data_IF_084356111077
#
_entry.id   IF_084356111077
#
_cell.length_a   1.000
_cell.length_b   1.000
_cell.length_c   1.000
_cell.angle_alpha   90.00
_cell.angle_beta   90.00
_cell.angle_gamma   90.00
#
_symmetry.space_group_name_H-M   'P 1'
#
loop_
_entity.id
_entity.type
_entity.pdbx_description
1 polymer ?
#
# COMPACT_ATOMS: atom_id res chain seq x y z
N UNK A 1 -20.25 -44.69 3.89
CA UNK A 1 -20.16 -43.51 5.25
C UNK A 1 -20.89 -42.45 3.69
N UNK A 2 -22.16 -42.40 4.07
CA UNK A 2 -22.81 -41.17 3.40
C UNK A 2 -22.02 -39.79 3.52
N UNK A 3 -21.10 -39.58 2.40
CA UNK A 3 -20.73 -38.14 2.29
C UNK A 3 -21.96 -37.38 2.82
N UNK A 4 -20.93 -35.66 3.66
CA UNK A 4 -21.85 -34.88 3.49
C UNK A 4 -22.30 -34.17 1.99
N UNK A 5 -23.55 -33.80 1.77
CA UNK A 5 -23.75 -33.49 0.36
C UNK A 5 -22.72 -32.30 0.14
N UNK A 6 -22.54 -32.38 -0.88
CA UNK A 6 -21.79 -30.85 -1.67
C UNK A 6 -22.52 -29.58 -1.25
N UNK A 7 -22.12 -28.41 -0.85
CA UNK A 7 -22.74 -27.24 -0.98
C UNK A 7 -23.09 -26.66 -2.20
N UNK A 8 -24.04 -26.66 -2.77
CA UNK A 8 -24.34 -25.72 -4.19
C UNK A 8 -24.59 -24.29 -3.78
N UNK A 9 -23.71 -23.80 -4.26
CA UNK A 9 -23.88 -22.05 -4.61
C UNK A 9 -24.88 -21.76 -5.18
N UNK A 10 -26.15 -20.25 -4.99
CA UNK A 10 -26.95 -19.81 -6.23
C UNK A 10 -26.28 -19.04 -7.05
N UNK A 11 -26.62 -18.95 -8.05
CA UNK A 11 -26.02 -17.51 -8.91
C UNK A 11 -26.56 -16.35 -8.03
N UNK A 12 -27.58 -16.19 -7.43
CA UNK A 12 -27.87 -14.91 -6.90
C UNK A 12 -26.42 -14.40 -5.41
N UNK A 13 -26.31 -15.72 -5.36
CA UNK A 13 -24.63 -16.06 -4.17
C UNK A 13 -23.84 -15.01 -4.53
N UNK A 14 -23.22 -15.66 -6.17
CA UNK A 14 -22.16 -15.45 -6.73
C UNK A 14 -22.15 -14.37 -6.98
N UNK A 15 -23.35 -13.55 -7.65
CA UNK A 15 -23.17 -12.23 -7.76
C UNK A 15 -23.10 -11.39 -6.95
N UNK A 16 -23.93 -11.91 -5.76
CA UNK A 16 -23.20 -10.91 -3.98
C UNK A 16 -21.72 -10.75 -3.80
N UNK A 17 -21.47 -12.28 -3.94
CA UNK A 17 -19.87 -12.53 -4.03
C UNK A 17 -19.22 -11.74 -4.58
N UNK A 18 -19.31 -11.40 -6.44
CA UNK A 18 -18.82 -11.01 -7.23
C UNK A 18 -18.80 -9.24 -6.70
N UNK A 19 -19.61 -8.89 -6.24
CA UNK A 19 -20.06 -7.76 -6.32
C UNK A 19 -19.40 -7.03 -5.11
N UNK A 20 -19.73 -8.00 -4.26
CA UNK A 20 -18.91 -6.86 -3.41
C UNK A 20 -17.21 -7.06 -3.46
N UNK A 21 -16.62 -8.11 -4.27
CA UNK A 21 -14.94 -8.38 -4.50
C UNK A 21 -15.23 -7.17 -5.33
N UNK A 22 -15.52 -6.52 -6.47
CA UNK A 22 -15.38 -5.27 -6.97
C UNK A 22 -15.69 -4.04 -6.34
N UNK A 23 -16.24 -4.35 -5.42
CA UNK A 23 -16.42 -3.08 -4.32
C UNK A 23 -15.14 -2.79 -3.54
N UNK A 24 -13.89 -3.89 -3.16
CA UNK A 24 -12.63 -3.55 -2.66
C UNK A 24 -13.03 -4.92 -1.60
N UNK A 25 -14.03 -5.43 -1.34
CA UNK A 25 -13.70 -6.38 0.04
C UNK A 25 -12.82 -7.46 -0.13
N UNK A 26 -12.27 -7.26 1.29
CA UNK A 26 -11.01 -8.91 1.40
C UNK A 26 -12.25 -10.05 1.91
N UNK A 27 -11.70 -10.75 1.58
CA UNK A 27 -12.26 -12.30 1.17
C UNK A 27 -12.84 -12.56 2.74
N UNK A 28 -11.82 -12.31 3.63
CA UNK A 28 -12.60 -12.46 5.05
C UNK A 28 -13.60 -10.93 5.33
N UNK A 29 -13.79 -10.65 4.60
CA UNK A 29 -14.99 -9.20 4.94
C UNK A 29 -15.85 -9.98 4.41
N UNK A 30 -16.00 -10.84 2.89
CA UNK A 30 -16.47 -11.01 2.31
C UNK A 30 -17.29 -12.57 2.94
N UNK A 31 -16.30 -13.26 3.75
CA UNK A 31 -16.83 -14.10 4.27
C UNK A 31 -17.90 -13.85 5.50
N UNK A 32 -17.98 -12.40 6.63
CA UNK A 32 -18.23 -12.38 7.69
C UNK A 32 -19.54 -11.46 7.10
N UNK A 33 -19.65 -11.39 6.08
CA UNK A 33 -20.90 -10.50 5.52
C UNK A 33 -21.92 -11.77 4.71
N UNK A 34 -21.29 -12.69 4.15
CA UNK A 34 -21.96 -14.04 3.25
C UNK A 34 -22.30 -15.06 4.20
N UNK A 35 -21.44 -14.85 5.63
CA UNK A 35 -21.65 -16.14 6.53
C UNK A 35 -21.02 -17.33 5.80
N UNK A 36 -20.32 -17.50 4.66
CA UNK A 36 -19.71 -18.45 4.22
C UNK A 36 -18.20 -18.46 4.45
N UNK A 37 -18.11 -19.91 5.13
CA UNK A 37 -16.34 -19.70 5.63
C UNK A 37 -15.45 -19.73 4.35
N UNK A 38 -14.32 -18.82 5.14
CA UNK A 38 -13.38 -18.20 4.45
C UNK A 38 -12.30 -18.99 3.34
N UNK A 39 -12.19 -20.53 4.15
CA UNK A 39 -11.45 -21.20 3.36
C UNK A 39 -12.41 -21.92 1.51
N UNK A 40 -13.71 -22.31 2.17
CA UNK A 40 -15.26 -22.18 1.27
C UNK A 40 -14.65 -21.19 -0.06
N UNK A 41 -14.52 -19.77 0.37
CA UNK A 41 -14.52 -18.98 -0.52
C UNK A 41 -12.88 -18.75 -1.05
N UNK A 42 -12.22 -19.38 -0.73
CA UNK A 42 -10.89 -19.02 -1.16
C UNK A 42 -10.82 -20.34 -2.34
N UNK A 43 -11.61 -21.63 -1.98
CA UNK A 43 -11.71 -22.69 -2.66
C UNK A 43 -12.51 -22.50 -4.29
N UNK A 44 -12.97 -22.08 -3.53
CA UNK A 44 -14.16 -22.21 -4.84
C UNK A 44 -14.44 -20.98 -5.83
N UNK A 45 -13.97 -19.71 -5.02
CA UNK A 45 -14.49 -18.53 -5.58
C UNK A 45 -12.90 -17.36 -5.68
N UNK A 46 -11.76 -18.32 -5.59
CA UNK A 46 -10.78 -17.24 -5.30
C UNK A 46 -10.35 -17.14 -6.81
N UNK A 47 -10.79 -17.62 -7.73
CA UNK A 47 -10.38 -16.99 -9.35
C UNK A 47 -11.30 -16.00 -9.18
N UNK A 48 -12.70 -16.11 -9.22
CA UNK A 48 -13.65 -14.61 -9.44
C UNK A 48 -13.17 -13.91 -8.78
N UNK A 49 -13.34 -13.80 -7.31
CA UNK A 49 -12.55 -13.07 -6.23
C UNK A 49 -11.52 -12.19 -7.06
N UNK A 50 -10.54 -12.99 -7.14
CA UNK A 50 -9.16 -12.37 -7.82
C UNK A 50 -9.93 -11.23 -9.08
N UNK A 51 -10.48 -11.81 -10.06
CA UNK A 51 -11.19 -11.41 -11.59
C UNK A 51 -12.07 -9.89 -11.30
N UNK A 52 -12.47 -9.99 -10.04
CA UNK A 52 -13.51 -8.86 -9.88
C UNK A 52 -12.76 -7.65 -9.24
N UNK A 53 -11.71 -8.27 -8.58
CA UNK A 53 -10.81 -7.22 -7.59
C UNK A 53 -9.90 -6.51 -8.91
N UNK A 54 -9.24 -7.16 -9.87
CA UNK A 54 -8.65 -6.72 -11.23
C UNK A 54 -9.63 -5.97 -11.97
N UNK A 55 -10.71 -6.20 -11.98
CA UNK A 55 -11.52 -5.33 -12.75
C UNK A 55 -12.25 -4.17 -12.16
N UNK A 56 -12.14 -3.93 -10.80
CA UNK A 56 -11.54 -2.91 -9.93
C UNK A 56 -10.90 -1.87 -10.23
N UNK A 57 -9.52 -2.51 -10.45
CA UNK A 57 -8.75 -1.50 -10.45
C UNK A 57 -8.48 -1.38 -11.72
N UNK A 58 -8.72 -1.32 -12.64
CA UNK A 58 -9.32 -1.03 -14.11
C UNK A 58 -10.22 -0.03 -14.40
N UNK A 59 -11.40 -0.33 -13.51
CA UNK A 59 -12.26 0.61 -13.62
C UNK A 59 -12.15 1.96 -12.77
N UNK A 60 -11.29 2.14 -11.65
CA UNK A 60 -10.54 3.02 -11.19
C UNK A 60 -9.45 4.05 -11.81
N UNK A 61 -8.45 2.78 -12.97
CA UNK A 61 -8.23 3.81 -13.81
C UNK A 61 -8.83 4.63 -14.83
N UNK A 62 -9.68 3.92 -15.44
CA UNK A 62 -10.70 5.00 -16.56
C UNK A 62 -10.91 6.25 -15.86
N UNK A 63 -12.11 5.75 -14.17
CA UNK A 63 -12.33 7.01 -13.26
C UNK A 63 -11.11 8.24 -13.32
N UNK A 64 -9.74 7.64 -12.90
CA UNK A 64 -8.82 8.41 -12.90
C UNK A 64 -8.56 8.91 -14.59
N UNK A 65 -8.82 8.54 -15.65
CA UNK A 65 -8.47 9.71 -16.29
C UNK A 65 -9.65 10.28 -17.05
N UNK A 66 -10.56 10.12 -16.85
CA UNK A 66 -12.07 10.84 -16.99
C UNK A 66 -12.12 11.97 -16.19
N UNK A 67 -11.40 11.99 -14.73
CA UNK A 67 -11.42 12.91 -13.86
C UNK A 67 -9.77 13.44 -13.62
N UNK A 68 -9.25 13.49 -15.04
CA UNK A 68 -7.61 13.63 -14.95
C UNK A 68 -7.57 15.44 -14.82
N UNK A 69 -8.91 16.29 -15.24
CA UNK A 69 -8.58 17.83 -15.82
C UNK A 69 -9.63 18.42 -14.64
N UNK A 70 -10.16 17.91 -13.84
CA UNK A 70 -11.26 18.11 -12.31
C UNK A 70 -11.00 17.26 -11.38
N UNK A 71 -10.48 18.07 -10.03
CA UNK A 71 -9.50 17.02 -8.86
C UNK A 71 -10.76 16.14 -8.22
N UNK A 72 -10.38 15.03 -8.48
CA UNK A 72 -10.96 13.82 -7.91
C UNK A 72 -10.10 13.20 -6.84
N UNK A 73 -10.11 14.25 -6.27
CA UNK A 73 -9.30 13.62 -4.83
C UNK A 73 -9.40 12.22 -3.87
N UNK A 74 -10.69 12.06 -4.01
CA UNK A 74 -10.88 10.41 -3.68
C UNK A 74 -10.48 9.34 -4.94
N UNK A 75 -10.04 9.60 -6.01
CA UNK A 75 -9.81 9.02 -7.40
C UNK A 75 -8.17 9.12 -6.68
N UNK A 76 -7.86 9.68 -6.51
CA UNK A 76 -6.03 9.83 -6.38
C UNK A 76 -5.60 9.38 -4.91
N UNK A 77 -6.73 9.21 -3.85
CA UNK A 77 -6.76 8.43 -2.74
C UNK A 77 -6.73 7.19 -2.60
N UNK A 78 -8.15 6.14 -3.64
CA UNK A 78 -7.74 5.08 -4.29
C UNK A 78 -6.65 4.77 -5.25
N UNK A 79 -6.30 5.72 -5.83
CA UNK A 79 -5.04 5.48 -6.93
C UNK A 79 -4.10 5.33 -5.30
N UNK A 80 -3.37 5.68 -5.03
CA UNK A 80 -2.27 5.42 -4.20
C UNK A 80 -2.44 4.09 -3.54
N UNK A 81 -3.81 3.87 -2.91
CA UNK A 81 -4.18 2.95 -1.94
C UNK A 81 -4.11 1.16 -2.50
N UNK A 82 -4.67 1.20 -3.55
CA UNK A 82 -5.35 0.36 -4.80
C UNK A 82 -4.09 -0.40 -5.90
N UNK A 83 -3.59 0.67 -6.59
CA UNK A 83 -2.65 1.21 -7.40
C UNK A 83 -1.41 0.74 -7.08
N UNK A 84 -1.22 1.13 -6.59
CA UNK A 84 0.10 1.42 -5.82
C UNK A 84 1.12 2.73 -6.33
N UNK A 85 0.31 3.93 -6.38
CA UNK A 85 0.65 4.77 -7.17
C UNK A 85 1.29 5.64 -6.28
N UNK A 86 2.23 6.59 -6.21
CA UNK A 86 3.56 7.60 -5.26
C UNK A 86 3.29 8.62 -5.91
N UNK A 87 3.87 9.92 -5.10
CA UNK A 87 3.90 10.81 -5.75
C UNK A 87 5.08 11.24 -6.22
N UNK A 88 5.99 11.72 -7.02
CA UNK A 88 7.09 11.69 -7.23
C UNK A 88 7.73 12.97 -6.79
N UNK A 89 8.57 12.61 -5.28
CA UNK A 89 9.17 14.30 -5.17
C UNK A 89 10.47 14.38 -5.41
N UNK A 90 10.89 15.72 -5.50
CA UNK A 90 11.89 16.31 -6.31
C UNK A 90 12.30 17.22 -5.15
N UNK A 91 13.69 16.72 -3.98
CA UNK A 91 13.96 17.15 -3.25
C UNK A 91 15.27 18.15 -4.09
N UNK A 92 14.75 19.35 -3.86
CA UNK A 92 16.36 20.60 -4.03
C UNK A 92 16.33 20.82 -3.08
N UNK A 93 17.85 20.00 -2.01
CA UNK A 93 18.65 20.61 -1.00
C UNK A 93 19.60 21.17 -1.99
N UNK A 94 19.28 23.24 -1.72
CA UNK A 94 20.06 24.32 -2.04
C UNK A 94 21.06 24.11 -0.23
N UNK A 95 22.29 23.77 -0.78
CA UNK A 95 23.82 23.66 -0.06
C UNK A 95 23.80 25.20 0.65
N UNK A 96 22.73 25.64 1.32
CA UNK A 96 23.28 26.63 1.92
C UNK A 96 24.08 25.92 3.69
N UNK A 97 25.48 26.72 3.82
CA UNK A 97 26.59 26.16 4.39
C UNK A 97 25.69 26.21 6.02
N UNK A 98 25.43 25.08 6.86
CA UNK A 98 25.16 25.31 8.08
C UNK A 98 26.01 25.75 8.94
N UNK A 99 25.12 27.08 9.17
CA UNK A 99 25.80 27.66 10.13
C UNK A 99 26.62 27.24 11.50
N UNK A 100 27.49 26.58 11.75
CA UNK A 100 27.75 26.21 13.13
C UNK A 100 28.58 27.51 13.91
N UNK A 101 27.95 27.66 14.83
CA UNK A 101 28.82 27.88 15.49
C UNK A 101 29.88 27.93 15.65
N UNK A 102 30.95 29.00 16.16
CA UNK A 102 31.96 29.28 16.50
C UNK A 102 32.96 28.19 17.42
N UNK A 103 31.81 28.59 18.52
CA UNK A 103 32.29 27.29 19.45
C UNK A 103 32.45 25.83 19.51
N UNK A 104 31.31 25.44 18.44
CA UNK A 104 31.42 24.16 17.72
C UNK A 104 32.12 24.22 17.14
N UNK A 105 32.88 24.41 16.11
CA UNK A 105 33.93 24.50 15.30
C UNK A 105 35.38 24.07 16.53
N UNK A 106 35.87 25.02 17.09
CA UNK A 106 36.72 24.82 18.32
C UNK A 106 36.26 23.34 18.52
N UNK A 107 35.50 22.70 19.35
CA UNK A 107 35.07 22.07 19.98
C UNK A 107 35.76 20.59 18.82
N UNK A 108 35.03 20.84 17.50
CA UNK A 108 35.13 19.74 16.67
C UNK A 108 37.02 19.63 16.24
N UNK A 109 37.34 21.07 16.12
CA UNK A 109 38.60 21.20 15.70
C UNK A 109 39.63 20.50 16.94
N UNK A 110 39.21 20.56 17.89
CA UNK A 110 40.08 19.81 19.12
C UNK A 110 39.96 18.61 19.68
N UNK A 111 38.37 18.02 19.37
CA UNK A 111 38.15 16.66 18.86
C UNK A 111 38.85 15.69 17.93
N UNK A 112 39.28 16.39 16.96
CA UNK A 112 39.77 15.74 16.01
C UNK A 112 41.42 16.13 16.55
N UNK A 113 42.02 16.83 16.54
CA UNK A 113 43.27 17.21 17.17
C UNK A 113 43.69 16.00 18.15
N UNK A 114 42.88 15.81 19.18
CA UNK A 114 42.77 14.41 19.85
C UNK A 114 42.90 12.94 19.35
N UNK A 115 42.20 12.85 18.76
CA UNK A 115 42.07 12.18 17.90
C UNK A 115 42.82 12.14 17.05
N UNK A 116 43.33 12.48 16.08
CA UNK A 116 44.73 12.06 15.63
C UNK A 116 45.91 12.02 15.94
N UNK A 117 46.25 12.98 17.78
CA UNK A 117 47.10 11.94 18.27
C UNK A 117 47.35 10.84 19.00
N UNK A 118 45.90 10.67 19.17
CA UNK A 118 45.99 8.82 19.64
C UNK A 118 45.95 8.03 18.32
N UNK A 119 45.66 8.30 17.39
CA UNK A 119 46.16 7.74 16.36
C UNK A 119 47.79 7.50 16.22
N UNK A 120 48.37 8.72 16.22
CA UNK A 120 49.71 8.49 15.67
C UNK A 120 50.69 8.35 17.52
N UNK A 121 49.76 7.47 17.64
CA UNK A 121 50.34 6.92 19.48
C UNK A 121 51.39 7.88 20.26
N UNK A 122 50.98 9.26 20.04
CA UNK A 122 51.73 10.34 20.75
C UNK A 122 50.60 10.63 21.56
N UNK A 123 49.98 9.76 22.41
CA UNK A 123 48.63 10.27 23.58
C UNK A 123 49.46 9.99 25.17
#
# INVERSE_FOLDING_TARGET
MAGRPKKSFSIEEVAVLEQLAFEGCQTGTIANITGIAYNTLTRHFGKNLTKKRCERKQWLRQCQNSQAQTSADMCKFLGKNELGQVDKQIITTKDVPIAVPEAEKEAMDAACKVYKLKLAGSA
#
